data_IF_748745642734
#
_entry.id   IF_748745642734
#
_cell.length_a   1.000
_cell.length_b   1.000
_cell.length_c   1.000
_cell.angle_alpha   90.00
_cell.angle_beta   90.00
_cell.angle_gamma   90.00
#
_symmetry.space_group_name_H-M   'P 1'
#
loop_
_entity.id
_entity.type
_entity.pdbx_description
1 polymer ?
#
# COMPACT_ATOMS: atom_id res chain seq x y z
N UNK A 1 0.56 15.95 24.36
CA UNK A 1 0.66 14.73 23.63
C UNK A 1 1.86 15.50 22.27
N UNK A 2 2.48 14.58 22.22
CA UNK A 2 3.76 14.49 21.10
C UNK A 2 2.94 13.84 19.68
N UNK A 3 3.53 14.54 18.33
CA UNK A 3 3.22 13.76 17.45
C UNK A 3 3.01 12.49 17.17
N UNK A 4 4.20 11.93 17.56
CA UNK A 4 4.37 9.93 17.63
C UNK A 4 3.40 9.60 18.74
N UNK A 5 2.98 10.12 19.76
CA UNK A 5 1.84 9.70 20.08
C UNK A 5 0.28 9.70 19.75
N UNK A 6 0.05 11.20 18.79
CA UNK A 6 -1.43 11.00 18.31
C UNK A 6 -1.49 10.07 17.41
N UNK A 7 -0.13 9.47 16.70
CA UNK A 7 -0.18 8.83 15.61
C UNK A 7 -0.23 7.02 16.17
N UNK A 8 0.34 7.06 17.11
CA UNK A 8 -0.18 5.61 17.70
C UNK A 8 -1.20 5.37 18.38
N UNK A 9 -1.98 6.42 18.63
CA UNK A 9 -3.40 6.38 19.05
C UNK A 9 -4.23 6.03 17.89
N UNK A 10 -3.95 7.00 17.10
CA UNK A 10 -4.57 7.14 15.86
C UNK A 10 -4.74 5.77 14.75
N UNK A 11 -3.34 4.73 14.70
CA UNK A 11 -3.22 3.52 14.89
C UNK A 11 -4.00 2.79 15.57
N UNK A 12 -4.14 2.75 16.56
CA UNK A 12 -4.96 1.82 17.83
C UNK A 12 -6.51 1.69 17.55
N UNK A 13 -6.34 3.18 17.16
CA UNK A 13 -8.13 2.94 16.60
C UNK A 13 -8.39 2.64 15.62
N UNK A 14 -8.16 2.03 14.38
CA UNK A 14 -8.59 1.72 13.11
C UNK A 14 -8.92 0.30 13.17
N UNK A 15 -9.78 -0.18 13.16
CA UNK A 15 -11.29 -1.21 13.17
C UNK A 15 -10.11 -1.89 12.60
N UNK A 16 -9.71 -3.66 13.38
CA UNK A 16 -9.47 -4.00 12.80
C UNK A 16 -9.67 -4.94 11.43
N UNK A 17 -10.57 -5.04 11.32
CA UNK A 17 -11.66 -5.60 9.84
C UNK A 17 -11.36 -4.72 9.23
N UNK A 18 -11.17 -2.98 9.06
CA UNK A 18 -10.44 -2.04 7.57
C UNK A 18 -9.10 -3.01 7.63
N UNK A 19 -7.85 -2.95 8.75
CA UNK A 19 -6.83 -3.01 8.32
C UNK A 19 -6.33 -4.48 7.59
N UNK A 20 -7.34 -5.41 7.84
CA UNK A 20 -7.50 -7.03 7.48
C UNK A 20 -7.74 -6.89 6.18
N UNK A 21 -8.74 -6.23 5.25
CA UNK A 21 -8.92 -5.61 4.35
C UNK A 21 -7.71 -5.18 3.44
N UNK A 22 -7.56 -3.84 4.22
CA UNK A 22 -6.37 -3.32 3.61
C UNK A 22 -5.50 -3.95 3.47
N UNK A 23 -4.54 -5.31 4.10
CA UNK A 23 -3.54 -6.15 4.24
C UNK A 23 -3.47 -6.91 2.51
N UNK A 24 -4.80 -7.42 2.72
CA UNK A 24 -4.87 -8.14 1.68
C UNK A 24 -5.28 -7.88 0.44
N UNK A 25 -5.05 -6.25 -0.16
CA UNK A 25 -5.55 -5.70 -1.21
C UNK A 25 -6.47 -5.09 -1.60
N UNK A 26 -7.44 -5.54 -0.40
CA UNK A 26 -8.94 -5.27 -0.55
C UNK A 26 -9.70 -3.40 -0.31
N UNK A 27 -8.93 -2.85 -1.34
CA UNK A 27 -9.09 -1.54 -1.05
C UNK A 27 -10.57 -0.91 -0.70
N UNK A 28 -11.26 -1.20 -1.88
CA UNK A 28 -12.95 -1.08 -2.28
C UNK A 28 -13.52 -1.56 -0.97
N UNK A 29 -13.40 -2.52 -0.45
CA UNK A 29 -14.06 -3.64 0.72
C UNK A 29 -12.98 -2.47 1.99
N UNK A 30 -12.21 -2.32 2.08
CA UNK A 30 -12.08 -1.56 3.07
C UNK A 30 -12.49 -0.10 3.53
N UNK A 31 -12.90 0.93 2.50
CA UNK A 31 -13.43 2.02 1.93
C UNK A 31 -15.09 2.56 2.37
N UNK A 32 -15.08 0.58 1.86
CA UNK A 32 -16.85 0.07 2.22
C UNK A 32 -17.29 0.21 4.13
N UNK A 33 -16.01 -0.01 4.96
CA UNK A 33 -16.32 -0.59 6.39
C UNK A 33 -15.93 1.03 6.51
N UNK A 34 -14.81 1.55 6.11
CA UNK A 34 -14.69 3.02 6.42
C UNK A 34 -16.17 4.10 6.75
N UNK A 35 -16.74 3.47 5.21
CA UNK A 35 -17.86 4.59 5.27
C UNK A 35 -18.81 4.67 5.77
N UNK A 36 -19.27 2.90 6.67
CA UNK A 36 -20.03 2.94 7.48
C UNK A 36 -19.61 3.48 8.70
N UNK A 37 -18.69 2.83 8.93
CA UNK A 37 -18.21 3.60 10.58
C UNK A 37 -18.15 5.49 10.41
N UNK A 38 -18.21 5.92 9.13
CA UNK A 38 -18.08 7.67 9.24
C UNK A 38 -19.71 7.87 9.97
N UNK A 39 -20.76 7.15 9.14
CA UNK A 39 -22.17 6.99 9.39
C UNK A 39 -22.34 7.22 11.55
N UNK A 40 -21.89 7.03 11.92
CA UNK A 40 -21.66 6.81 13.51
C UNK A 40 -21.52 7.94 13.79
N UNK A 41 -22.91 9.00 14.56
CA UNK A 41 -23.29 10.24 14.90
C UNK A 41 -22.19 10.20 16.51
N UNK A 42 -21.64 9.08 16.66
CA UNK A 42 -21.08 9.53 18.01
C UNK A 42 -19.45 8.78 17.88
N UNK A 43 -19.17 8.75 16.81
CA UNK A 43 -17.58 8.66 16.63
C UNK A 43 -16.88 10.05 17.07
N UNK A 44 -15.75 9.53 17.57
CA UNK A 44 -14.83 10.22 18.24
C UNK A 44 -13.96 11.25 17.02
N UNK A 45 -13.45 12.46 17.21
CA UNK A 45 -13.08 12.87 16.21
C UNK A 45 -11.78 12.74 15.59
N UNK A 46 -10.79 11.95 16.60
CA UNK A 46 -9.50 11.69 16.24
C UNK A 46 -9.51 10.41 15.44
N UNK A 47 -10.77 9.79 15.50
CA UNK A 47 -10.72 8.06 14.81
C UNK A 47 -11.60 8.65 13.80
N UNK A 48 -12.50 9.76 13.56
CA UNK A 48 -12.86 10.32 11.86
C UNK A 48 -11.90 10.70 11.45
N UNK A 49 -11.02 11.49 11.78
CA UNK A 49 -9.82 11.87 11.03
C UNK A 49 -8.97 10.50 10.79
N UNK A 50 -8.76 9.85 11.49
CA UNK A 50 -8.01 8.79 11.15
C UNK A 50 -8.65 8.07 9.93
N UNK A 51 -9.54 7.85 10.06
CA UNK A 51 -10.42 6.64 9.04
C UNK A 51 -10.65 7.31 7.99
N UNK A 52 -10.99 9.15 7.59
CA UNK A 52 -10.50 9.90 6.70
C UNK A 52 -9.14 9.54 5.61
N UNK A 53 -8.33 9.94 6.79
CA UNK A 53 -6.82 9.42 6.24
C UNK A 53 -7.23 8.33 5.51
N UNK A 54 -7.39 7.13 6.32
CA UNK A 54 -7.23 5.80 5.49
C UNK A 54 -7.81 5.62 4.26
N UNK A 55 -9.22 6.54 4.15
CA UNK A 55 -10.09 6.18 3.28
C UNK A 55 -9.37 6.74 1.71
N UNK A 56 -8.61 7.76 1.94
CA UNK A 56 -7.53 8.37 1.25
C UNK A 56 -6.45 7.78 0.85
N UNK A 57 -6.04 7.36 0.96
CA UNK A 57 -4.69 5.89 1.04
C UNK A 57 -5.43 4.87 0.54
N UNK A 58 -6.63 4.07 0.98
CA UNK A 58 -7.26 3.32 0.00
C UNK A 58 -7.36 3.60 -1.44
N UNK A 59 -7.58 4.94 -1.15
CA UNK A 59 -7.95 5.12 -2.83
C UNK A 59 -7.05 5.63 -3.74
N UNK A 60 -6.31 6.30 -3.39
CA UNK A 60 -4.59 6.28 -3.98
C UNK A 60 -3.58 5.27 -4.10
N UNK A 61 -3.31 4.39 -2.93
CA UNK A 61 -2.28 3.70 -2.97
C UNK A 61 -2.13 2.68 -4.70
N UNK A 62 -2.89 2.08 -4.43
CA UNK A 62 -3.20 1.14 -5.91
C UNK A 62 -2.76 2.14 -7.08
N UNK A 63 -2.93 2.83 -7.70
CA UNK A 63 -2.52 3.98 -8.87
C UNK A 63 -0.86 3.83 -8.38
N UNK A 64 -0.21 3.74 -7.33
CA UNK A 64 0.84 3.47 -7.40
C UNK A 64 1.75 2.97 -7.49
N UNK A 65 1.29 1.58 -7.70
CA UNK A 65 1.66 0.33 -7.20
C UNK A 65 1.09 -0.78 -8.58
N UNK A 66 1.34 0.24 -10.31
CA UNK A 66 0.65 -0.99 -11.55
C UNK A 66 1.18 -1.80 -12.19
N UNK A 67 2.60 -2.25 -11.63
CA UNK A 67 3.04 -3.38 -12.49
C UNK A 67 2.75 -4.55 -11.56
N UNK A 68 2.14 -5.92 -12.57
CA UNK A 68 2.83 -6.96 -12.31
C UNK A 68 4.01 -7.54 -12.43
N UNK A 69 4.64 -8.67 -11.67
CA UNK A 69 5.62 -9.30 -11.13
C UNK A 69 6.34 -9.27 -12.80
N UNK A 70 5.41 -9.48 -14.16
CA UNK A 70 5.60 -9.91 -15.13
C UNK A 70 6.14 -8.49 -16.24
N UNK A 71 5.58 -7.34 -15.75
CA UNK A 71 5.47 -6.11 -16.43
C UNK A 71 6.70 -5.57 -15.49
N UNK A 72 7.16 -5.70 -14.34
CA UNK A 72 7.77 -4.97 -13.65
C UNK A 72 9.36 -5.65 -13.99
N UNK A 73 9.63 -7.06 -13.98
CA UNK A 73 10.43 -7.79 -14.86
C UNK A 73 10.97 -7.22 -16.40
N UNK A 74 10.03 -7.09 -17.35
CA UNK A 74 10.18 -6.42 -18.38
C UNK A 74 10.67 -5.00 -18.89
N UNK A 75 10.04 -4.23 -17.65
CA UNK A 75 10.67 -2.40 -17.63
C UNK A 75 12.19 -3.14 -17.12
N UNK A 76 12.53 -3.65 -16.22
CA UNK A 76 14.28 -3.45 -15.88
C UNK A 76 14.66 -4.25 -16.99
N UNK A 77 14.49 -5.49 -17.84
CA UNK A 77 14.78 -6.32 -18.94
C UNK A 77 15.22 -5.20 -19.81
N UNK A 78 14.78 -4.08 -19.94
CA UNK A 78 15.05 -2.91 -21.01
C UNK A 78 16.28 -2.39 -21.21
N UNK A 79 16.78 -2.17 -19.49
CA UNK A 79 18.05 -1.59 -19.48
C UNK A 79 19.17 -2.50 -19.19
N UNK A 80 18.35 -3.76 -18.64
CA UNK A 80 19.07 -4.94 -18.04
C UNK A 80 18.38 -5.85 -18.72
N UNK A 81 18.87 -6.54 -19.92
CA UNK A 81 18.53 -7.99 -20.51
C UNK A 81 18.62 -9.30 -19.96
N UNK A 82 19.55 -9.25 -19.03
CA UNK A 82 19.90 -10.61 -18.51
C UNK A 82 19.21 -10.90 -16.85
N UNK A 83 18.97 -9.87 -16.64
CA UNK A 83 17.93 -9.83 -14.84
C UNK A 83 17.38 -10.77 -15.21
N UNK A 84 17.19 -11.96 -14.26
CA UNK A 84 16.84 -12.94 -13.62
C UNK A 84 15.73 -12.48 -12.86
N UNK A 85 14.64 -13.46 -12.38
CA UNK A 85 13.57 -13.47 -11.75
C UNK A 85 14.38 -13.69 -10.30
N UNK A 86 15.29 -14.66 -9.89
CA UNK A 86 15.72 -14.37 -8.77
C UNK A 86 16.37 -13.18 -8.13
N UNK A 87 17.20 -12.74 -8.97
CA UNK A 87 17.82 -11.02 -8.96
C UNK A 87 16.47 -10.25 -8.25
N UNK A 88 15.32 -10.22 -8.66
CA UNK A 88 14.35 -9.65 -8.65
C UNK A 88 13.99 -9.87 -7.24
N UNK A 89 13.88 -10.88 -7.06
CA UNK A 89 13.24 -11.65 -5.69
C UNK A 89 14.20 -10.78 -4.26
N UNK A 90 15.70 -10.77 -4.33
CA UNK A 90 16.57 -10.34 -3.99
C UNK A 90 16.00 -9.29 -3.58
N UNK A 91 15.78 -8.62 -4.95
CA UNK A 91 15.90 -6.67 -4.22
C UNK A 91 14.30 -6.21 -4.34
N UNK A 92 13.44 -7.28 -3.51
CA UNK A 92 12.23 -7.15 -2.95
C UNK A 92 12.75 -7.60 -1.76
N UNK A 93 13.66 -8.48 -1.24
CA UNK A 93 13.46 -8.98 0.03
C UNK A 93 14.95 -7.79 0.62
N UNK A 94 15.33 -7.56 -0.34
CA UNK A 94 16.55 -5.84 0.15
C UNK A 94 15.56 -4.84 0.50
N UNK A 95 14.23 -4.33 -0.16
CA UNK A 95 13.30 -3.45 0.06
C UNK A 95 13.68 -3.00 -0.86
N UNK A 96 14.37 -2.47 -1.84
CA UNK A 96 14.85 -2.06 -2.48
C UNK A 96 13.55 -1.79 -3.63
N UNK A 97 12.64 -3.00 -4.17
CA UNK A 97 11.50 -3.08 -4.78
C UNK A 97 10.86 -3.15 -3.87
N UNK A 98 9.55 -1.97 -3.67
CA UNK A 98 8.75 -2.11 -3.21
C UNK A 98 7.21 -2.92 -3.51
N UNK A 99 6.34 -2.99 -2.68
CA UNK A 99 5.11 -3.80 -3.32
C UNK A 99 4.06 -3.64 -2.17
N UNK A 100 3.07 -4.20 -2.50
CA UNK A 100 1.50 -4.50 -1.62
C UNK A 100 0.67 -5.29 -2.60
N UNK A 101 -0.22 -6.20 -1.79
CA UNK A 101 -1.27 -6.30 -2.38
C UNK A 101 -2.43 -5.50 -2.97
N UNK A 102 -3.00 -6.09 -4.37
CA UNK A 102 -3.96 -5.41 -4.89
C UNK A 102 -5.18 -6.68 -5.31
N UNK A 103 -5.87 -6.83 -4.32
CA UNK A 103 -7.18 -7.80 -4.85
C UNK A 103 -6.29 -8.97 -4.97
N UNK A 104 -5.29 -9.33 -3.93
CA UNK A 104 -4.91 -10.79 -3.51
C UNK A 104 -3.68 -10.80 -4.48
N UNK A 105 -3.28 -9.87 -5.34
CA UNK A 105 -2.43 -9.70 -6.50
C UNK A 105 -1.23 -8.82 -5.87
N UNK A 106 0.30 -9.60 -5.76
CA UNK A 106 1.15 -8.70 -5.94
C UNK A 106 0.98 -7.81 -6.78
N UNK A 107 1.38 -5.68 -6.51
CA UNK A 107 1.89 -5.05 -7.25
C UNK A 107 2.64 -4.21 -7.09
N UNK A 108 3.58 -3.79 -7.77
CA UNK A 108 4.90 -3.26 -7.68
C UNK A 108 4.77 -1.87 -8.00
N UNK A 109 5.71 -1.32 -6.65
CA UNK A 109 5.92 0.32 -7.02
C UNK A 109 6.74 0.96 -8.25
N UNK A 110 5.93 1.52 -8.87
CA UNK A 110 6.58 2.57 -10.68
C UNK A 110 7.86 2.92 -10.22
N UNK A 111 8.29 3.90 -8.80
CA UNK A 111 9.30 4.84 -9.17
C UNK A 111 10.51 3.84 -8.83
N UNK A 112 10.66 2.78 -7.93
CA UNK A 112 11.82 2.17 -7.96
C UNK A 112 12.84 1.23 -9.43
N UNK A 113 11.90 1.06 -10.52
CA UNK A 113 12.34 0.54 -11.32
C UNK A 113 13.79 1.54 -12.04
N UNK A 114 13.02 3.10 -11.80
CA UNK A 114 13.98 3.85 -12.24
C UNK A 114 15.58 3.83 -11.94
N UNK A 115 15.27 4.07 -10.34
CA UNK A 115 16.88 3.62 -9.50
C UNK A 115 17.23 2.42 -10.20
N UNK A 116 16.73 1.45 -10.00
CA UNK A 116 17.62 0.21 -10.90
C UNK A 116 18.33 0.50 -12.24
N UNK A 117 17.25 1.10 -12.94
CA UNK A 117 18.09 1.31 -14.21
C UNK A 117 19.38 2.59 -14.60
N UNK A 118 18.94 3.10 -13.48
CA UNK A 118 20.20 3.79 -13.42
C UNK A 118 21.52 3.99 -12.99
N UNK A 119 21.54 2.20 -12.27
CA UNK A 119 22.58 1.49 -11.74
C UNK A 119 23.39 1.05 -12.73
#
# INVERSE_FOLDING_TARGET
>A
MNINETLKYARCGIPEDILRRKAIGDFDGAIRLIDRRLQDPDLPEALRCSLLIQKKICRELPSEFPYSKENALAIIRKDIPDFTEAEFEEQVDRRNIRWIYVNGEERYFNRFFSSLCKA
#
